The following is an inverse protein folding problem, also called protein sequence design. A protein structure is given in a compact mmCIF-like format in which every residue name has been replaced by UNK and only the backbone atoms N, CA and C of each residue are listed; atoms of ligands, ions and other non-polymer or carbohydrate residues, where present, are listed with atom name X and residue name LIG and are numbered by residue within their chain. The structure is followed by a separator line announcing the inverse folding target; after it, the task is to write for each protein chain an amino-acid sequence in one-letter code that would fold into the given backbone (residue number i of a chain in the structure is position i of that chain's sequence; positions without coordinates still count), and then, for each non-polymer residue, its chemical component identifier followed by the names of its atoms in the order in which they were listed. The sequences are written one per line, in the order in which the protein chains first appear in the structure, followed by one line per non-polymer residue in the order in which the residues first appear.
data_IF_462404427465
#
_entry.id   IF_462404427465
#
_cell.length_a   1.000
_cell.length_b   1.000
_cell.length_c   1.000
_cell.angle_alpha   90.00
_cell.angle_beta   90.00
_cell.angle_gamma   90.00
#
_symmetry.space_group_name_H-M   'P 1'
#
loop_
_entity.id
_entity.type
_entity.pdbx_description
1 polymer ?
#
# COMPACT_ATOMS: atom_id res chain seq x y z
N UNK A 1 22.37 6.15 3.58
CA UNK A 1 22.31 5.26 2.78
C UNK A 1 21.46 4.93 2.06
N UNK A 2 21.38 4.34 0.75
CA UNK A 2 20.09 4.05 -0.18
C UNK A 2 18.42 3.07 0.65
N UNK A 3 19.25 2.25 1.06
CA UNK A 3 17.96 1.69 2.14
C UNK A 3 17.16 2.97 2.60
N UNK A 4 17.80 3.76 3.19
CA UNK A 4 17.27 4.65 4.63
C UNK A 4 16.37 5.95 3.98
N UNK A 5 16.74 6.04 2.24
CA UNK A 5 15.87 6.91 1.37
C UNK A 5 14.58 5.96 0.83
N UNK A 6 14.96 4.74 0.55
CA UNK A 6 13.67 3.98 0.24
C UNK A 6 12.98 3.80 0.81
N UNK A 7 13.03 3.40 2.64
CA UNK A 7 12.12 3.30 3.46
C UNK A 7 11.43 4.64 3.79
N UNK A 8 11.91 5.65 3.79
CA UNK A 8 11.35 7.07 4.07
C UNK A 8 10.73 6.99 2.67
N UNK A 9 10.88 7.10 1.40
CA UNK A 9 9.85 7.30 0.32
C UNK A 9 8.54 6.27 0.86
N UNK A 10 8.70 4.93 0.76
CA UNK A 10 7.42 4.41 1.20
C UNK A 10 6.56 4.62 2.29
N UNK A 11 7.33 5.26 3.19
CA UNK A 11 6.71 6.09 4.40
C UNK A 11 5.89 6.60 3.71
N UNK A 12 6.36 7.81 3.32
CA UNK A 12 5.89 9.60 2.41
C UNK A 12 4.82 8.50 2.11
N UNK A 13 4.81 7.36 1.06
CA UNK A 13 3.67 6.85 0.33
C UNK A 13 2.34 6.19 1.45
N UNK A 14 3.00 5.50 1.99
CA UNK A 14 2.05 5.13 3.14
C UNK A 14 1.15 5.95 3.95
N UNK A 15 1.86 7.38 5.00
CA UNK A 15 0.83 8.36 4.79
C UNK A 15 -0.03 8.94 4.36
N UNK A 16 0.12 9.13 3.25
CA UNK A 16 -1.04 9.98 2.04
C UNK A 16 -1.66 8.92 1.81
N UNK A 17 -1.84 7.56 1.81
CA UNK A 17 -2.74 6.45 1.54
C UNK A 17 -3.24 6.04 2.99
N UNK A 18 -2.93 6.07 3.91
CA UNK A 18 -3.05 5.66 5.07
C UNK A 18 -4.74 5.84 5.35
N UNK A 19 -4.94 6.74 4.89
CA UNK A 19 -6.97 7.09 4.99
C UNK A 19 -7.66 6.73 3.95
N UNK A 20 -7.32 6.17 3.11
CA UNK A 20 -7.67 5.34 1.96
C UNK A 20 -7.51 3.86 1.55
N UNK A 21 -7.08 3.22 2.43
CA UNK A 21 -6.69 1.71 2.07
C UNK A 21 -8.03 1.00 2.58
N UNK A 22 -9.21 1.27 2.78
CA UNK A 22 -9.76 0.60 3.33
C UNK A 22 -10.79 1.10 2.04
N UNK A 23 -10.60 2.32 1.64
CA UNK A 23 -11.70 2.67 0.64
C UNK A 23 -11.38 1.88 -0.81
N UNK A 24 -12.23 1.00 -1.65
CA UNK A 24 -12.14 0.41 -2.73
C UNK A 24 -11.39 1.20 -3.81
N UNK A 25 -12.60 2.18 -4.05
CA UNK A 25 -12.55 3.02 -4.92
C UNK A 25 -11.16 3.70 -5.36
N UNK A 26 -10.23 4.04 -3.75
CA UNK A 26 -9.32 4.52 -3.85
C UNK A 26 -7.75 3.91 -4.09
N UNK A 27 -7.84 2.95 -3.93
CA UNK A 27 -6.77 1.82 -4.03
C UNK A 27 -7.11 0.44 -4.69
N UNK A 28 -7.47 0.87 -6.22
CA UNK A 28 -8.04 -0.82 -6.72
C UNK A 28 -7.04 -1.44 -6.60
N UNK A 29 -5.91 -1.58 -7.33
CA UNK A 29 -4.83 -2.26 -7.19
C UNK A 29 -4.45 -3.23 -6.12
N UNK A 30 -4.33 -2.27 -4.79
CA UNK A 30 -4.01 -2.86 -3.56
C UNK A 30 -5.20 -3.88 -3.18
N UNK A 31 -6.53 -3.49 -3.21
CA UNK A 31 -7.71 -4.86 -2.97
C UNK A 31 -7.51 -6.08 -4.24
N UNK A 32 -7.17 -5.79 -5.55
CA UNK A 32 -6.84 -6.79 -6.13
C UNK A 32 -5.63 -7.65 -5.79
N UNK A 33 -4.54 -7.15 -5.61
CA UNK A 33 -3.62 -7.66 -4.45
C UNK A 33 -3.99 -8.39 -3.17
N UNK A 34 -4.81 -8.07 -2.46
CA UNK A 34 -5.22 -8.04 -1.30
C UNK A 34 -6.38 -9.32 -1.00
N UNK A 35 -7.09 -9.44 -2.56
CA UNK A 35 -8.16 -10.09 -2.70
C UNK A 35 -8.16 -11.31 -1.73
N UNK A 36 -7.08 -12.53 -1.97
CA UNK A 36 -7.11 -13.57 -0.49
C UNK A 36 -6.85 -13.14 0.56
N UNK A 37 -6.60 -12.45 0.96
CA UNK A 37 -6.41 -11.98 2.48
C UNK A 37 -7.43 -11.23 2.96
N UNK A 38 -8.86 -10.59 1.83
CA UNK A 38 -10.25 -10.14 2.30
C UNK A 38 -10.73 -11.18 2.26
N UNK A 39 -10.61 -12.13 1.34
CA UNK A 39 -11.76 -13.00 1.28
C UNK A 39 -11.59 -14.01 2.50
N UNK A 40 -10.37 -14.43 3.05
CA UNK A 40 -10.37 -14.85 4.17
C UNK A 40 -10.36 -14.24 5.71
N UNK A 41 -10.06 -12.79 5.88
CA UNK A 41 -10.53 -12.08 7.06
C UNK A 41 -11.76 -11.06 6.57
N UNK A 42 -12.51 -11.50 5.78
CA UNK A 42 -13.46 -10.70 5.83
C UNK A 42 -13.03 -8.80 4.90
N UNK A 43 -13.66 -8.73 3.67
CA UNK A 43 -12.91 -7.38 3.18
C UNK A 43 -12.91 -5.96 4.35
N UNK A 44 -14.13 -6.30 5.11
CA UNK A 44 -14.21 -5.05 6.34
C UNK A 44 -13.02 -4.95 7.39
N UNK A 45 -12.46 -6.60 7.59
CA UNK A 45 -11.70 -6.38 9.12
C UNK A 45 -10.81 -6.75 8.42
N UNK A 46 -9.89 -6.51 7.52
CA UNK A 46 -8.59 -7.12 6.27
C UNK A 46 -7.96 -5.48 7.32
N UNK A 47 -6.96 -6.01 7.89
CA UNK A 47 -5.97 -5.22 8.38
C UNK A 47 -4.31 -4.45 7.43
N UNK A 48 -4.67 -3.73 7.33
CA UNK A 48 -3.78 -2.94 5.65
C UNK A 48 -2.61 -2.45 6.96
N UNK A 49 -2.99 -2.14 8.01
CA UNK A 49 -1.65 -1.43 9.24
C UNK A 49 -0.78 -2.55 9.47
N UNK A 50 -1.25 -3.74 9.74
CA UNK A 50 -0.08 -4.81 9.44
C UNK A 50 0.54 -5.34 8.70
N UNK A 51 -0.49 -5.06 7.23
CA UNK A 51 0.27 -5.31 6.21
C UNK A 51 1.56 -4.84 5.97
N UNK A 52 1.85 -3.38 6.15
CA UNK A 52 2.73 -2.35 6.09
C UNK A 52 4.06 -2.91 6.11
N UNK A 53 4.71 -3.68 6.77
CA UNK A 53 5.93 -4.71 6.96
C UNK A 53 6.23 -5.66 5.43
N UNK A 54 5.10 -6.33 5.24
CA UNK A 54 5.01 -7.42 4.11
C UNK A 54 5.27 -7.04 2.44
N UNK A 55 6.43 -7.92 2.22
CA UNK A 55 6.67 -7.40 0.82
C UNK A 55 5.72 -7.13 -0.53
N UNK A 56 4.75 -7.67 -0.35
CA UNK A 56 2.90 -7.70 -1.26
C UNK A 56 3.22 -5.82 -1.24
N UNK A 57 2.71 -5.51 0.20
CA UNK A 57 2.79 -4.04 0.44
C UNK A 57 3.47 -3.17 0.18
N UNK A 58 4.64 -3.58 0.64
CA UNK A 58 5.72 -2.75 -0.39
C UNK A 58 6.14 -2.22 -1.54
N UNK A 59 5.96 -3.56 -1.83
CA UNK A 59 5.61 -3.46 -3.86
C UNK A 59 4.92 -2.05 -3.99
N UNK A 60 3.78 -2.50 -3.42
CA UNK A 60 2.97 -1.69 -4.08
C UNK A 60 2.55 0.00 -3.86
N UNK A 61 3.27 0.08 -2.11
CA UNK A 61 3.90 1.48 -2.00
C UNK A 61 5.21 1.86 -3.06
N UNK A 62 5.71 1.32 -3.53
CA UNK A 62 6.79 1.59 -4.64
C UNK A 62 6.28 1.68 -5.69
N UNK A 63 4.67 0.88 -6.02
CA UNK A 63 4.70 1.63 -7.41
C UNK A 63 4.00 2.48 -7.26
N UNK A 64 3.34 2.82 -6.52
CA UNK A 64 2.34 4.14 -6.14
C UNK A 64 3.66 5.56 -6.07
N UNK A 65 4.76 5.19 -5.28
CA UNK A 65 5.91 6.08 -5.57
C UNK A 65 6.26 6.50 -6.96
N UNK A 66 6.88 5.87 -7.86
CA UNK A 66 6.80 5.60 -9.07
C UNK A 66 6.00 6.47 -9.65
N UNK A 67 4.09 5.96 -9.48
CA UNK A 67 3.44 6.44 -10.51
C UNK A 67 3.39 8.17 -9.73
N UNK A 68 3.83 8.39 -8.52
CA UNK A 68 3.69 9.41 -8.46
C UNK A 68 4.47 10.69 -8.82
N UNK A 69 5.89 10.16 -8.60
CA UNK A 69 7.38 10.92 -9.11
C UNK A 69 7.16 10.79 -10.72
N UNK A 70 6.78 10.35 -11.69
CA UNK A 70 6.04 10.22 -12.96
C UNK A 70 5.44 11.03 -13.91
N UNK A 71 4.42 10.81 -12.67
CA UNK A 71 3.20 11.61 -13.52
C UNK A 71 3.48 12.58 -13.37
N UNK A 72 4.47 13.70 -13.62
CA UNK A 72 4.69 14.63 -14.26
C UNK A 72 4.92 14.78 -15.87
#
# INVERSE_FOLDING_TARGET
MLREKTERQLEEVYQSRKQYLNKKDCCEELHEMCRNCENYCGWKNHDYEGCRNLACFKNWLGLEYLDWVNGY
#
